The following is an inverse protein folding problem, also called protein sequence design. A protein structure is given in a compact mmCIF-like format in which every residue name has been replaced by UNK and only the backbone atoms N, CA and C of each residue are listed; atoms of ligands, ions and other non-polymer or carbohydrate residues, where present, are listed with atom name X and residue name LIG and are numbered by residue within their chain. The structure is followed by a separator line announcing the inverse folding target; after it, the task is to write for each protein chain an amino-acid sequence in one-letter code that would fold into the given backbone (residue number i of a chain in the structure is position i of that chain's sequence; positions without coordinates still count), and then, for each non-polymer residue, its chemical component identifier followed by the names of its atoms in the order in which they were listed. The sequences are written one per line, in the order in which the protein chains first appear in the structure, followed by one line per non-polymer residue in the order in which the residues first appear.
data_IF_897987085691
#
_entry.id   IF_897987085691
#
_cell.length_a   1.000
_cell.length_b   1.000
_cell.length_c   1.000
_cell.angle_alpha   90.00
_cell.angle_beta   90.00
_cell.angle_gamma   90.00
#
_symmetry.space_group_name_H-M   'P 1'
#
loop_
_entity.id
_entity.type
_entity.pdbx_description
1 polymer ?
#
# COMPACT_ATOMS: atom_id res chain seq x y z
N UNK A 1 66.36 21.42 14.69
CA UNK A 1 65.49 20.08 15.23
C UNK A 1 63.51 20.36 15.34
N UNK A 2 62.99 20.68 14.60
CA UNK A 2 61.37 20.78 14.96
C UNK A 2 60.76 19.59 14.29
N UNK A 3 60.51 18.72 15.16
CA UNK A 3 59.44 17.88 14.62
C UNK A 3 58.03 18.37 14.72
N UNK A 4 57.26 18.37 13.63
CA UNK A 4 55.83 18.89 14.02
C UNK A 4 55.05 17.15 14.18
N UNK A 5 53.71 17.48 14.74
CA UNK A 5 53.25 16.12 15.49
C UNK A 5 51.98 16.06 14.02
N UNK A 6 52.04 14.78 13.89
CA UNK A 6 50.69 13.83 13.09
C UNK A 6 49.96 14.08 14.23
N UNK A 7 48.80 14.70 13.31
CA UNK A 7 47.12 14.57 14.53
C UNK A 7 46.18 12.93 13.27
N UNK A 8 46.38 11.99 14.48
CA UNK A 8 45.80 11.37 14.10
C UNK A 8 44.09 11.49 14.31
N UNK A 9 43.48 11.35 12.48
CA UNK A 9 42.17 10.95 12.23
C UNK A 9 40.82 10.18 12.64
N UNK A 10 40.54 10.30 13.77
CA UNK A 10 39.78 9.27 14.60
C UNK A 10 38.77 8.98 13.70
N UNK A 11 38.67 8.29 12.64
CA UNK A 11 37.53 7.89 11.28
C UNK A 11 36.06 7.19 12.44
N UNK A 12 35.05 7.98 13.15
CA UNK A 12 34.02 7.26 13.75
C UNK A 12 33.37 6.69 12.62
N UNK A 13 33.59 4.82 12.41
CA UNK A 13 32.52 4.27 11.67
C UNK A 13 31.66 3.78 11.93
N UNK A 14 30.19 5.01 11.60
CA UNK A 14 28.95 4.72 11.58
C UNK A 14 28.67 3.55 11.10
N UNK A 15 28.04 2.12 11.65
CA UNK A 15 27.76 1.35 10.85
C UNK A 15 26.43 1.65 10.77
N UNK A 16 26.14 1.69 9.54
CA UNK A 16 24.81 1.40 8.96
C UNK A 16 24.02 0.11 9.41
N UNK A 17 23.69 -0.53 9.90
CA UNK A 17 22.48 -1.28 10.51
C UNK A 17 21.62 -1.66 9.62
N UNK A 18 21.62 -2.28 8.54
CA UNK A 18 20.52 -1.76 7.49
C UNK A 18 19.03 -2.15 8.38
N UNK A 19 18.50 -1.21 8.29
CA UNK A 19 16.32 -2.12 8.80
C UNK A 19 16.34 -3.14 8.42
N UNK A 20 15.68 -3.53 9.56
CA UNK A 20 15.37 -5.01 9.58
C UNK A 20 14.28 -5.19 8.78
N UNK A 21 14.42 -4.97 7.43
CA UNK A 21 13.52 -4.87 6.45
C UNK A 21 13.17 -6.59 6.31
N UNK A 22 11.60 -6.67 6.92
CA UNK A 22 11.56 -8.32 7.54
C UNK A 22 11.44 -8.81 5.98
N UNK A 23 12.12 -9.64 6.02
CA UNK A 23 12.05 -10.74 4.84
C UNK A 23 10.60 -11.31 4.24
N UNK A 24 9.26 -10.77 4.22
CA UNK A 24 8.10 -11.62 3.97
C UNK A 24 7.53 -12.54 2.94
N UNK A 25 8.70 -12.77 2.13
CA UNK A 25 8.46 -13.46 1.38
C UNK A 25 8.44 -15.26 1.11
N UNK A 26 8.80 -15.48 2.57
CA UNK A 26 8.91 -17.17 3.56
C UNK A 26 7.17 -17.37 4.14
N UNK A 27 6.13 -16.54 3.48
CA UNK A 27 4.82 -17.47 4.07
C UNK A 27 4.02 -18.69 3.58
N UNK A 28 4.69 -19.56 3.84
CA UNK A 28 4.76 -21.05 3.91
C UNK A 28 2.88 -21.30 3.54
N UNK A 29 2.27 -20.80 3.93
CA UNK A 29 0.79 -20.88 4.25
C UNK A 29 -0.03 -19.63 3.22
N UNK A 30 0.60 -19.07 2.71
CA UNK A 30 0.09 -17.52 2.20
C UNK A 30 -0.18 -16.34 2.86
N UNK A 31 -0.28 -15.32 3.31
CA UNK A 31 -0.53 -14.41 3.40
C UNK A 31 -2.23 -14.55 4.85
N UNK A 32 -2.10 -13.99 5.99
CA UNK A 32 -2.92 -13.99 6.80
C UNK A 32 -3.74 -13.07 6.44
N UNK A 33 -5.48 -13.17 6.82
CA UNK A 33 -6.42 -12.53 6.81
C UNK A 33 -6.14 -10.75 7.60
N UNK A 34 -5.49 -10.97 8.46
CA UNK A 34 -5.06 -9.76 8.99
C UNK A 34 -3.70 -9.42 8.40
N UNK A 35 -2.97 -9.65 7.72
CA UNK A 35 -2.09 -8.97 6.86
C UNK A 35 -2.76 -8.07 5.46
N UNK A 36 -3.67 -8.98 4.84
CA UNK A 36 -4.46 -8.33 4.13
C UNK A 36 -5.26 -7.35 4.33
N UNK A 37 -5.87 -7.20 5.96
CA UNK A 37 -6.40 -6.15 6.52
C UNK A 37 -5.26 -4.49 6.70
N UNK A 38 -3.96 -5.41 7.07
CA UNK A 38 -3.16 -4.70 7.65
C UNK A 38 -2.48 -3.78 6.22
N UNK A 39 -2.40 -4.58 4.95
CA UNK A 39 -2.22 -3.46 3.48
C UNK A 39 -3.14 -2.77 2.97
N UNK A 40 -4.31 -3.17 3.34
CA UNK A 40 -5.75 -2.23 2.81
C UNK A 40 -5.82 -1.01 4.05
N UNK A 41 -5.63 -0.98 5.04
CA UNK A 41 -5.57 0.37 6.23
C UNK A 41 -4.29 0.96 5.62
N UNK A 42 -3.28 0.52 5.63
CA UNK A 42 -1.43 1.40 5.25
C UNK A 42 -2.50 2.06 3.90
N UNK A 43 -2.80 0.99 3.21
CA UNK A 43 -2.88 1.93 1.24
C UNK A 43 -4.00 3.07 1.67
N UNK A 44 -4.95 2.55 2.70
CA UNK A 44 -5.97 3.90 2.77
C UNK A 44 -5.19 5.42 3.63
N UNK A 45 -3.95 5.17 4.17
CA UNK A 45 -3.84 6.03 5.18
C UNK A 45 -2.76 7.10 3.90
N UNK A 46 -2.25 6.36 3.14
CA UNK A 46 -1.72 6.86 1.71
C UNK A 46 -2.55 7.90 0.82
N UNK A 47 -3.42 6.80 0.66
CA UNK A 47 -5.11 7.66 -0.03
C UNK A 47 -5.45 8.62 0.50
N UNK A 48 -5.79 8.38 2.06
CA UNK A 48 -6.40 10.00 2.62
C UNK A 48 -5.32 10.55 2.47
N UNK A 49 -4.47 10.76 2.77
CA UNK A 49 -3.09 12.23 2.56
C UNK A 49 -2.99 12.14 0.83
N UNK A 50 -3.09 11.53 0.05
CA UNK A 50 -3.05 12.41 -1.50
C UNK A 50 -4.74 12.98 -1.17
N UNK A 51 -5.61 12.91 -1.01
CA UNK A 51 -6.86 13.12 -1.20
C UNK A 51 -7.28 14.62 -0.14
N UNK A 52 -6.56 14.30 1.15
CA UNK A 52 -6.38 15.69 1.64
C UNK A 52 -5.72 16.71 1.01
N UNK A 53 -4.60 16.50 0.35
CA UNK A 53 -3.99 17.63 -0.64
C UNK A 53 -4.34 17.99 -1.69
N UNK A 54 -5.53 17.06 -2.12
CA UNK A 54 -6.26 17.40 -3.46
C UNK A 54 -7.81 17.89 -3.13
N UNK A 55 -7.90 18.65 -2.18
CA UNK A 55 -9.30 19.08 -1.97
C UNK A 55 -10.06 18.02 -1.85
N UNK A 56 -10.15 16.76 -1.07
CA UNK A 56 -10.70 15.51 -1.11
C UNK A 56 -11.16 14.64 -1.96
N UNK A 57 -10.02 14.83 -3.19
CA UNK A 57 -10.69 13.94 -4.15
C UNK A 57 -9.38 12.80 -3.84
N UNK A 58 -9.89 11.46 -4.17
CA UNK A 58 -8.69 10.30 -4.70
C UNK A 58 -8.27 10.45 -6.24
N UNK A 59 -8.69 11.15 -6.61
CA UNK A 59 -8.45 10.92 -8.64
C UNK A 59 -9.37 12.18 -8.77
N UNK A 60 -8.86 12.83 -10.27
CA UNK A 60 -9.41 13.70 -11.23
C UNK A 60 -9.02 13.86 -12.49
N UNK A 61 -9.61 13.98 -13.71
CA UNK A 61 -9.12 14.77 -14.52
C UNK A 61 -8.52 13.49 -14.89
N UNK A 62 -8.25 12.42 -14.94
CA UNK A 62 -7.69 11.22 -15.29
C UNK A 62 -6.45 11.20 -14.47
N UNK A 63 -6.11 11.98 -13.57
CA UNK A 63 -5.30 11.91 -12.24
C UNK A 63 -4.85 10.60 -11.96
N UNK A 64 -4.36 9.18 -11.91
CA UNK A 64 -4.51 7.87 -11.12
C UNK A 64 -3.26 7.73 -11.14
N UNK A 65 -2.29 8.38 -11.23
CA UNK A 65 -0.99 8.13 -11.37
C UNK A 65 -0.27 8.84 -9.31
N UNK A 66 -0.85 10.00 -9.04
CA UNK A 66 -0.65 10.15 -8.06
C UNK A 66 -0.84 9.72 -6.97
N UNK A 67 -2.24 9.14 -6.79
CA UNK A 67 -2.66 9.00 -5.89
C UNK A 67 -1.80 7.49 -5.73
N UNK A 68 -1.50 6.24 -6.97
CA UNK A 68 -0.92 5.25 -6.74
C UNK A 68 0.37 5.05 -5.66
N UNK A 69 0.93 6.26 -6.41
CA UNK A 69 2.63 6.93 -6.18
C UNK A 69 2.33 7.14 -4.15
N UNK A 70 1.24 7.72 -3.86
CA UNK A 70 0.92 8.18 -2.54
C UNK A 70 0.38 7.12 -2.01
N UNK A 71 0.29 6.30 -2.41
CA UNK A 71 -0.21 4.48 -1.88
C UNK A 71 1.14 3.72 -1.54
N UNK A 72 2.28 3.72 -3.00
CA UNK A 72 3.08 2.80 -2.86
C UNK A 72 4.12 3.69 -1.76
N UNK A 73 4.44 4.64 -1.93
CA UNK A 73 5.11 5.41 -0.71
C UNK A 73 4.52 5.17 0.71
N UNK A 74 3.34 5.12 0.95
CA UNK A 74 2.84 4.95 2.16
C UNK A 74 2.91 3.29 2.68
N UNK A 75 2.72 2.14 1.82
CA UNK A 75 3.17 0.69 1.63
C UNK A 75 4.63 0.62 2.12
N UNK A 76 5.43 1.23 1.73
CA UNK A 76 7.06 1.35 1.58
C UNK A 76 7.78 1.90 3.06
N UNK A 77 6.81 3.03 3.36
CA UNK A 77 7.32 3.70 4.79
C UNK A 77 7.12 2.57 5.79
N UNK A 78 6.07 1.35 5.63
CA UNK A 78 5.52 0.64 6.84
C UNK A 78 5.76 -1.05 6.35
N UNK A 79 7.33 -1.09 5.13
CA UNK A 79 7.83 -2.11 5.08
C UNK A 79 6.91 -3.73 4.40
N UNK A 80 6.13 -2.58 3.82
CA UNK A 80 4.95 -3.52 2.52
C UNK A 80 5.16 -3.02 1.19
N UNK A 81 6.70 -3.04 0.91
CA UNK A 81 6.64 -2.64 -0.53
C UNK A 81 6.58 -3.94 -1.39
N UNK A 82 7.16 -4.87 -0.84
CA UNK A 82 6.63 -6.15 -1.95
C UNK A 82 5.16 -6.40 -2.31
N UNK A 83 4.24 -5.76 -1.67
CA UNK A 83 2.74 -5.43 -2.04
C UNK A 83 2.45 -5.32 -3.44
N UNK A 84 2.23 -5.65 -4.51
CA UNK A 84 1.97 -5.51 -5.83
C UNK A 84 0.94 -4.26 -5.99
N UNK A 85 0.65 -3.25 -6.64
CA UNK A 85 0.06 -2.33 -7.07
C UNK A 85 -0.26 -2.19 -8.56
N UNK A 86 -1.17 -2.56 -9.29
CA UNK A 86 -1.11 -2.14 -11.22
C UNK A 86 -1.51 -0.53 -11.07
N UNK A 87 -0.77 -0.15 -12.39
CA UNK A 87 -0.50 1.35 -12.91
C UNK A 87 -1.76 1.97 -12.81
N UNK A 88 -3.07 0.73 -13.48
CA UNK A 88 -4.59 1.22 -13.87
C UNK A 88 -5.20 0.96 -12.88
N UNK A 89 -6.48 1.38 -12.21
CA UNK A 89 -7.27 1.73 -11.53
C UNK A 89 -8.08 0.10 -12.21
N UNK A 90 -9.25 -0.43 -11.48
CA UNK A 90 -9.66 -1.52 -12.01
C UNK A 90 -11.33 -0.84 -11.93
N UNK A 91 -11.99 -0.96 -12.71
CA UNK A 91 -13.30 -0.43 -13.33
C UNK A 91 -14.31 -0.94 -12.38
N UNK A 92 -14.45 -1.67 -11.39
CA UNK A 92 -15.41 -2.18 -10.01
C UNK A 92 -15.04 -2.79 -9.47
N UNK A 93 -15.66 -2.72 -8.09
CA UNK A 93 -14.98 -3.69 -6.98
C UNK A 93 -15.26 -5.23 -6.77
N UNK A 94 -16.14 -5.62 -8.01
CA UNK A 94 -15.95 -7.35 -8.32
C UNK A 94 -14.94 -7.83 -8.97
N UNK A 95 -14.36 -6.78 -10.05
CA UNK A 95 -13.47 -7.22 -10.46
C UNK A 95 -11.82 -7.34 -9.66
N UNK A 96 -12.30 -6.61 -8.54
CA UNK A 96 -10.97 -6.02 -7.56
C UNK A 96 -11.17 -7.38 -6.31
N UNK A 97 -12.36 -8.03 -6.51
CA UNK A 97 -12.15 -9.00 -5.57
C UNK A 97 -12.03 -11.09 -6.42
N UNK A 98 -11.80 -10.44 -7.30
CA UNK A 98 -10.99 -12.01 -8.07
C UNK A 98 -9.82 -12.56 -7.42
N UNK A 99 -9.46 -13.54 -7.69
CA UNK A 99 -8.51 -14.08 -7.37
C UNK A 99 -7.12 -14.35 -7.94
N UNK A 100 -5.79 -13.95 -7.00
CA UNK A 100 -4.67 -14.02 -7.97
C UNK A 100 -4.05 -15.29 -7.96
N UNK A 101 -3.69 -15.52 -9.56
CA UNK A 101 -3.24 -16.39 -10.10
C UNK A 101 -1.75 -16.93 -9.42
N UNK A 102 -1.45 -16.25 -8.56
CA UNK A 102 0.22 -16.67 -8.11
C UNK A 102 0.22 -15.70 -6.46
N UNK A 103 1.26 -16.41 -6.19
CA UNK A 103 1.45 -16.06 -4.12
C UNK A 103 1.66 -14.49 -4.31
N UNK A 104 1.28 -14.02 -3.04
CA UNK A 104 1.61 -12.73 -2.77
C UNK A 104 0.11 -11.85 -2.27
N UNK A 105 0.37 -10.59 -2.26
CA UNK A 105 -0.64 -9.81 -2.14
C UNK A 105 -0.49 -8.55 -3.32
N UNK A 106 -1.74 -8.44 -3.93
CA UNK A 106 -1.83 -7.02 -4.89
C UNK A 106 -2.85 -6.54 -4.20
N UNK A 107 -2.77 -5.12 -4.18
CA UNK A 107 -3.34 -4.01 -3.75
C UNK A 107 -4.26 -3.52 -4.87
N UNK A 108 -5.60 -3.97 -5.46
CA UNK A 108 -6.69 -3.18 -6.08
C UNK A 108 -7.38 -1.91 -5.82
N UNK A 109 -7.22 -0.88 -7.22
CA UNK A 109 -7.95 0.16 -6.68
C UNK A 109 -9.04 0.70 -7.47
N UNK A 110 -10.02 0.90 -6.88
CA UNK A 110 -11.33 1.30 -7.95
C UNK A 110 -11.48 2.57 -7.01
N UNK A 111 -11.83 3.68 -8.57
CA UNK A 111 -11.98 5.45 -7.64
C UNK A 111 -13.42 5.69 -8.31
N UNK A 112 -14.47 5.91 -7.44
CA UNK A 112 -16.02 6.75 -8.28
C UNK A 112 -15.72 6.77 -9.08
N UNK A 113 -16.98 7.55 -10.23
CA UNK A 113 -16.34 8.00 -11.22
C UNK A 113 -16.63 9.80 -11.51
N UNK A 114 -17.19 9.90 -9.88
CA UNK A 114 -16.58 11.62 -9.40
C UNK A 114 -15.01 11.65 -8.92
N UNK A 115 -14.63 10.46 -9.11
CA UNK A 115 -13.18 10.59 -8.16
C UNK A 115 -12.87 10.49 -6.64
N UNK A 116 -14.06 11.29 -5.81
CA UNK A 116 -14.50 11.19 -4.56
C UNK A 116 -14.88 10.49 -3.69
N UNK A 117 -14.90 9.05 -3.83
CA UNK A 117 -14.59 7.80 -3.49
C UNK A 117 -13.45 7.45 -4.06
N UNK A 118 -13.45 5.96 -2.94
CA UNK A 118 -12.51 4.99 -3.84
C UNK A 118 -12.18 3.86 -2.82
N UNK A 119 -12.28 2.18 -3.42
CA UNK A 119 -12.70 1.84 -2.97
C UNK A 119 -11.06 0.97 -3.00
N UNK A 120 -10.40 -0.31 -2.06
CA UNK A 120 -9.53 -1.03 -2.19
C UNK A 120 -9.09 -2.28 -1.84
N UNK A 121 -9.05 -3.52 -2.26
CA UNK A 121 -8.91 -4.63 -1.80
C UNK A 121 -7.61 -5.65 -2.20
N UNK A 122 -7.36 -5.63 -0.80
CA UNK A 122 -5.71 -6.80 -0.76
C UNK A 122 -6.73 -7.67 -1.58
N UNK A 123 -5.70 -8.64 -2.53
CA UNK A 123 -6.36 -9.61 -2.68
C UNK A 123 -5.14 -10.56 -3.05
N UNK A 124 -5.19 -12.24 -2.50
CA UNK A 124 -4.29 -13.13 -2.85
C UNK A 124 -4.90 -14.15 -3.84
N UNK A 125 -4.23 -15.42 -3.74
CA UNK A 125 -4.38 -16.64 -4.47
C UNK A 125 -6.18 -17.01 -3.95
N UNK A 126 -6.33 -16.78 -2.51
CA UNK A 126 -7.15 -17.44 -2.06
C UNK A 126 -8.50 -16.53 -1.32
N UNK A 127 -8.52 -15.67 -1.18
CA UNK A 127 -8.95 -13.97 0.17
C UNK A 127 -8.83 -12.97 -0.57
N UNK A 128 -9.75 -12.31 -0.19
CA UNK A 128 -9.89 -10.60 -0.22
C UNK A 128 -10.20 -10.06 1.14
N UNK A 129 -9.65 -8.92 1.01
CA UNK A 129 -9.82 -8.07 2.43
C UNK A 129 -10.28 -6.91 1.48
N UNK A 130 -11.71 -6.24 1.56
CA UNK A 130 -11.55 -4.89 1.14
C UNK A 130 -12.34 -3.62 1.97
N UNK A 131 -11.43 -2.40 1.70
CA UNK A 131 -12.18 -0.78 2.51
C UNK A 131 -12.85 0.06 0.99
N UNK A 132 -13.97 -0.09 1.37
CA UNK A 132 -14.53 0.91 -0.05
C UNK A 132 -15.24 2.71 1.10
N UNK A 133 -14.77 3.66 0.44
CA UNK A 133 -15.66 4.64 1.00
C UNK A 133 -15.95 5.51 -0.39
N UNK A 134 -17.22 5.82 -0.30
CA UNK A 134 -18.12 6.61 -1.26
C UNK A 134 -18.76 7.64 -0.11
N UNK A 135 -18.40 9.06 -0.53
CA UNK A 135 -19.00 9.59 0.28
C UNK A 135 -20.44 10.52 -0.08
N UNK A 136 -20.79 9.88 -1.53
CA UNK A 136 -22.05 10.36 -1.73
C UNK A 136 -23.11 9.52 -1.17
N UNK A 137 -23.02 8.20 -1.09
CA UNK A 137 -23.78 7.18 -0.56
C UNK A 137 -23.78 6.81 0.71
N UNK A 138 -22.54 7.18 1.20
CA UNK A 138 -22.19 7.35 2.49
C UNK A 138 -20.98 7.32 3.04
N UNK A 139 -21.01 8.52 4.17
CA UNK A 139 -20.17 9.74 4.84
C UNK A 139 -18.75 8.31 5.87
N UNK A 140 -19.28 6.95 5.88
CA UNK A 140 -18.38 5.72 6.83
C UNK A 140 -17.87 5.20 5.69
N UNK A 141 -16.57 4.70 6.03
CA UNK A 141 -16.29 3.46 5.49
C UNK A 141 -16.58 2.29 5.76
N UNK A 142 -16.97 1.59 4.29
CA UNK A 142 -17.54 0.37 4.66
C UNK A 142 -16.08 -1.19 4.66
N UNK A 143 -16.17 -1.94 5.77
CA UNK A 143 -15.20 -2.81 5.89
C UNK A 143 -15.66 -3.98 5.41
N UNK A 144 -15.28 -4.85 4.52
CA UNK A 144 -15.24 -6.21 4.47
C UNK A 144 -14.40 -7.12 5.10
N UNK A 145 -14.36 -7.92 6.13
CA UNK A 145 -13.38 -8.76 6.22
C UNK A 145 -13.13 -9.66 5.26
N UNK A 146 -11.92 -10.13 5.66
CA UNK A 146 -11.51 -11.12 4.80
C UNK A 146 -12.88 -12.71 4.14
N UNK A 147 -12.63 -12.87 2.94
CA UNK A 147 -13.46 -13.64 2.33
C UNK A 147 -12.82 -14.24 1.42
N UNK A 148 -13.34 -15.77 1.04
CA UNK A 148 -12.75 -16.40 -0.26
C UNK A 148 -12.87 -15.16 -1.54
N UNK A 149 -11.72 -15.40 -2.09
CA UNK A 149 -11.66 -14.29 -3.66
C UNK A 149 -13.02 -15.00 -4.30
N UNK A 150 -13.64 -14.62 -5.20
CA UNK A 150 -14.21 -14.64 -6.68
C UNK A 150 -13.44 -15.40 -7.53
N UNK A 151 -13.91 -16.80 -8.45
CA UNK A 151 -12.83 -17.17 -9.40
C UNK A 151 -13.40 -16.96 -10.62
#
# INVERSE_FOLDING_TARGET
MKRLFGSATLLLALAFMPAAHGQWYRWEFGPTDAQLEIVTRTAYSGAARYAFAHKNYFSRDDEFEGLRDSILAELARNGLADVSVPAEPLADLDAARSCLKGGGIELRIVTTIFGDGVSLAAASERRVFTYAYDPRESAKVVVTPAEDCRR
#
